data_IF_075088676362
#
_entry.id   IF_075088676362
#
_cell.length_a   1.000
_cell.length_b   1.000
_cell.length_c   1.000
_cell.angle_alpha   90.00
_cell.angle_beta   90.00
_cell.angle_gamma   90.00
#
_symmetry.space_group_name_H-M   'P 1'
#
loop_
_entity.id
_entity.type
_entity.pdbx_description
1 polymer ?
#
# COMPACT_ATOMS: atom_id res chain seq x y z
N UNK A 1 3.40 -1.87 -0.36
CA UNK A 1 2.22 -0.82 -0.80
C UNK A 1 1.36 -0.68 -2.23
N UNK A 2 0.80 -1.30 -2.59
CA UNK A 2 0.20 -1.61 -4.08
C UNK A 2 0.26 -0.57 -4.98
N UNK A 3 1.19 -0.49 -6.04
CA UNK A 3 1.66 0.11 -6.65
C UNK A 3 1.39 -0.32 -8.37
N UNK A 4 0.20 0.29 -8.88
CA UNK A 4 -0.09 -0.48 -10.46
C UNK A 4 1.30 0.03 -11.25
N UNK A 5 1.77 -1.06 -11.53
CA UNK A 5 2.86 -0.78 -12.86
C UNK A 5 1.93 -1.44 -14.32
N UNK A 6 2.02 0.01 -14.95
CA UNK A 6 1.07 -0.33 -16.43
C UNK A 6 0.61 -1.09 -17.18
N UNK A 7 -0.73 -0.76 -17.15
CA UNK A 7 -1.80 -1.78 -17.14
C UNK A 7 -2.45 -2.45 -15.41
N UNK A 8 -3.37 -3.09 -15.41
CA UNK A 8 -3.29 -3.51 -13.67
C UNK A 8 -2.84 -4.45 -13.22
N UNK A 9 -1.46 -4.08 -13.66
CA UNK A 9 -0.79 -5.29 -13.28
C UNK A 9 -0.31 -5.75 -11.91
N UNK A 10 -0.39 -4.82 -11.04
CA UNK A 10 0.26 -5.33 -9.68
C UNK A 10 -0.99 -5.70 -8.99
N UNK A 11 -2.57 -5.08 -8.90
CA UNK A 11 -3.58 -6.17 -8.17
C UNK A 11 -3.65 -7.84 -8.88
N UNK A 12 -3.55 -7.29 -10.17
CA UNK A 12 -3.69 -8.88 -11.21
C UNK A 12 -2.76 -9.48 -11.35
N UNK A 13 -1.03 -9.28 -11.24
CA UNK A 13 -0.42 -10.09 -10.84
C UNK A 13 -0.21 -10.78 -9.16
N UNK A 14 -0.56 -10.06 -8.31
CA UNK A 14 -1.16 -10.57 -7.32
C UNK A 14 -2.20 -11.93 -7.12
N UNK A 15 -3.14 -11.22 -7.96
CA UNK A 15 -4.45 -12.32 -8.03
C UNK A 15 -3.88 -13.43 -9.10
N UNK A 16 -2.98 -13.04 -10.56
CA UNK A 16 -2.58 -14.32 -10.93
C UNK A 16 -1.70 -15.05 -10.03
N UNK A 17 -0.71 -14.80 -9.33
CA UNK A 17 0.03 -15.46 -8.09
C UNK A 17 -0.81 -16.16 -7.39
N UNK A 18 -1.65 -15.59 -6.79
CA UNK A 18 -2.61 -16.20 -5.97
C UNK A 18 -3.46 -17.39 -6.42
N UNK A 19 -3.89 -17.20 -7.90
CA UNK A 19 -4.32 -18.57 -8.28
C UNK A 19 -3.56 -19.44 -8.81
N UNK A 20 -2.38 -19.39 -9.29
CA UNK A 20 -1.46 -20.04 -9.62
C UNK A 20 -1.15 -21.07 -8.90
N UNK A 21 -0.55 -20.39 -7.34
CA UNK A 21 -0.11 -20.98 -6.56
C UNK A 21 -1.01 -21.82 -5.28
N UNK A 22 -2.39 -21.44 -5.02
CA UNK A 22 -2.81 -21.94 -4.36
C UNK A 22 -2.75 -21.48 -2.95
N UNK A 23 -2.80 -20.14 -2.89
CA UNK A 23 -2.42 -19.68 -1.48
C UNK A 23 -3.90 -19.65 -0.42
N UNK A 24 -3.42 -19.90 0.93
CA UNK A 24 -4.11 -19.66 1.85
C UNK A 24 -4.01 -18.63 2.57
N UNK A 25 -2.60 -17.98 2.25
CA UNK A 25 -2.80 -16.66 2.57
C UNK A 25 -1.55 -15.19 1.81
N UNK A 26 -1.90 -14.42 1.35
CA UNK A 26 -1.16 -13.44 1.18
C UNK A 26 -0.88 -12.13 1.92
N UNK A 27 0.69 -12.06 2.44
CA UNK A 27 0.86 -10.85 2.87
C UNK A 27 1.23 -9.22 2.30
N UNK A 28 0.62 -8.34 2.17
CA UNK A 28 1.43 -7.60 1.60
C UNK A 28 2.45 -6.32 2.65
N UNK A 29 3.39 -6.29 1.80
CA UNK A 29 4.23 -5.60 2.63
C UNK A 29 4.82 -3.79 1.82
N UNK A 30 4.67 -3.01 2.26
CA UNK A 30 4.77 -1.51 1.96
C UNK A 30 6.10 -0.85 2.77
N UNK A 31 6.72 -0.32 2.36
CA UNK A 31 7.33 1.10 2.87
C UNK A 31 6.81 2.33 2.80
N UNK A 32 7.15 2.78 4.37
CA UNK A 32 6.58 4.15 4.39
C UNK A 32 8.26 4.84 5.05
N UNK A 33 8.61 6.26 4.18
CA UNK A 33 9.71 7.06 4.81
C UNK A 33 9.41 7.98 6.01
N UNK A 34 8.24 8.29 6.65
CA UNK A 34 7.79 8.47 7.34
C UNK A 34 7.25 7.63 8.60
N UNK A 35 7.15 6.44 8.72
CA UNK A 35 7.34 5.62 9.48
C UNK A 35 8.51 5.46 10.51
N UNK A 36 8.37 5.52 11.63
CA UNK A 36 9.47 5.01 12.45
C UNK A 36 9.11 3.65 13.32
N UNK A 37 8.07 3.00 13.01
CA UNK A 37 7.00 1.42 13.54
C UNK A 37 6.56 1.17 12.31
N UNK A 38 6.57 -0.46 12.82
CA UNK A 38 6.30 -1.47 11.50
C UNK A 38 4.22 -0.78 11.20
N UNK A 39 3.32 -0.55 10.85
CA UNK A 39 2.42 -0.13 10.89
C UNK A 39 1.32 -1.62 10.40
N UNK A 40 0.60 -2.13 10.92
CA UNK A 40 -0.24 -3.05 10.97
C UNK A 40 -1.29 -2.19 10.35
N UNK A 41 -1.71 -2.18 9.06
CA UNK A 41 -2.83 -2.00 8.23
C UNK A 41 -4.28 -2.57 8.69
N UNK A 42 -5.65 -2.23 8.82
CA UNK A 42 -6.49 -2.94 9.07
C UNK A 42 -7.35 -3.04 8.02
N UNK A 43 -7.32 -2.11 6.77
CA UNK A 43 -7.84 -2.10 5.41
C UNK A 43 -7.20 -1.53 4.27
N UNK A 44 -7.60 -1.88 2.84
CA UNK A 44 -7.15 -1.10 1.73
C UNK A 44 -7.98 -0.08 1.65
N UNK A 45 -8.14 0.87 0.76
CA UNK A 45 -8.74 1.87 0.34
C UNK A 45 -8.66 2.05 -1.51
N UNK A 46 -9.62 2.19 -1.80
CA UNK A 46 -9.82 1.51 -3.43
C UNK A 46 -9.70 3.61 -4.28
N UNK A 47 -10.07 4.27 -3.23
CA UNK A 47 -10.33 5.84 -3.85
C UNK A 47 -9.28 6.29 -3.33
N UNK A 48 -9.00 7.56 -4.15
CA UNK A 48 -7.93 8.74 -3.58
C UNK A 48 -6.42 8.83 -4.57
N UNK A 49 -6.64 7.96 -5.40
CA UNK A 49 -5.18 7.92 -6.30
C UNK A 49 -4.82 8.77 -7.16
N UNK A 50 -4.28 10.48 -6.48
CA UNK A 50 -4.09 11.17 -7.19
C UNK A 50 -2.60 11.56 -7.76
N UNK A 51 -1.78 10.93 -7.46
CA UNK A 51 -0.37 11.03 -7.79
C UNK A 51 0.05 10.05 -8.56
N UNK A 52 1.25 10.27 -9.50
CA UNK A 52 1.69 9.59 -10.20
C UNK A 52 2.00 8.36 -9.76
N UNK A 53 2.85 7.38 -10.07
CA UNK A 53 3.16 6.09 -9.53
C UNK A 53 4.61 6.18 -10.68
N UNK A 54 5.17 5.07 -10.63
CA UNK A 54 6.77 4.58 -11.43
C UNK A 54 6.87 4.76 -13.11
N UNK A 55 5.79 4.61 -13.57
CA UNK A 55 5.56 5.05 -14.88
C UNK A 55 4.68 5.79 -15.20
N UNK A 56 4.87 6.94 -14.50
CA UNK A 56 4.07 8.37 -14.54
C UNK A 56 2.86 8.50 -14.82
N UNK A 57 2.04 7.56 -14.25
CA UNK A 57 0.79 6.86 -14.21
C UNK A 57 -0.41 7.66 -13.16
N UNK A 58 -1.56 8.12 -13.92
CA UNK A 58 -2.31 8.21 -12.46
C UNK A 58 -3.56 7.77 -13.38
N UNK A 59 -4.42 7.12 -12.32
CA UNK A 59 -5.86 6.35 -12.87
C UNK A 59 -6.67 7.78 -12.80
N UNK A 60 -7.81 7.97 -14.10
CA UNK A 60 -8.36 8.99 -14.27
C UNK A 60 -9.42 9.07 -13.33
N UNK A 61 -10.19 7.81 -13.10
CA UNK A 61 -11.09 7.82 -11.99
C UNK A 61 -10.57 8.14 -9.98
N UNK A 62 -9.07 7.93 -10.42
CA UNK A 62 -8.83 8.14 -8.98
C UNK A 62 -9.40 6.96 -8.37
N UNK A 63 -9.47 5.88 -8.60
CA UNK A 63 -9.26 4.71 -8.15
C UNK A 63 -8.61 3.48 -8.53
N UNK A 64 -8.21 2.58 -7.52
CA UNK A 64 -7.28 1.40 -7.85
C UNK A 64 -8.40 0.48 -8.11
N UNK A 65 -9.60 0.65 -8.39
CA UNK A 65 -10.34 -0.65 -9.32
C UNK A 65 -11.65 -0.31 -9.71
N UNK A 66 -12.06 0.24 -11.08
CA UNK A 66 -13.25 1.24 -11.55
C UNK A 66 -14.51 -0.15 -10.79
N UNK A 67 -15.62 0.40 -10.50
CA UNK A 67 -16.90 -0.78 -10.18
C UNK A 67 -16.27 -1.49 -8.45
N UNK A 68 -14.69 -1.38 -8.03
CA UNK A 68 -14.78 -2.22 -7.34
C UNK A 68 -14.96 -1.32 -5.31
N UNK A 69 -15.21 -2.18 -4.34
CA UNK A 69 -15.38 -1.62 -2.86
C UNK A 69 -14.45 -0.29 -2.72
N UNK A 70 -15.22 0.45 -1.68
CA UNK A 70 -14.52 1.76 -1.19
C UNK A 70 -13.48 1.07 -0.68
N UNK A 71 -13.76 0.18 0.41
CA UNK A 71 -12.98 -0.35 1.58
C UNK A 71 -12.71 -1.79 1.52
N UNK A 72 -11.40 -2.31 1.70
CA UNK A 72 -11.39 -3.89 1.46
C UNK A 72 -10.68 -3.89 3.46
N UNK A 73 -11.26 -4.66 4.15
CA UNK A 73 -10.89 -5.32 5.45
C UNK A 73 -10.04 -6.35 5.61
N UNK A 74 -8.76 -6.12 6.19
CA UNK A 74 -8.42 -7.16 6.41
C UNK A 74 -8.90 -8.33 7.14
N UNK A 75 -8.47 -9.72 6.82
CA UNK A 75 -9.50 -10.55 7.42
C UNK A 75 -9.03 -10.97 8.64
N UNK A 76 -7.40 -10.80 8.57
CA UNK A 76 -6.42 -10.93 9.89
C UNK A 76 -6.97 -10.04 10.98
N UNK A 77 -7.38 -10.63 11.81
CA UNK A 77 -7.20 -9.69 13.45
C UNK A 77 -6.23 -8.58 13.67
N UNK A 78 -5.49 -7.77 12.98
CA UNK A 78 -4.46 -7.10 13.16
C UNK A 78 -4.41 -6.19 14.67
N UNK A 79 -5.47 -6.50 15.84
CA UNK A 79 -5.41 -5.65 16.93
C UNK A 79 -5.04 -7.08 17.70
N UNK A 80 -5.07 -8.31 17.24
CA UNK A 80 -4.66 -9.47 18.10
C UNK A 80 -3.44 -9.55 18.02
N UNK A 81 -2.82 -9.57 16.36
CA UNK A 81 -1.52 -9.57 15.89
C UNK A 81 -0.56 -8.34 16.82
N UNK A 82 -1.36 -7.25 16.97
CA UNK A 82 -0.67 -6.07 17.47
C UNK A 82 -0.05 -6.85 19.36
N UNK A 83 -1.06 -6.77 19.47
CA UNK A 83 -1.15 -7.33 21.23
C UNK A 83 0.00 -8.84 20.76
N UNK A 84 0.03 -9.61 20.05
CA UNK A 84 0.78 -10.79 20.57
C UNK A 84 1.99 -10.33 20.03
N UNK A 85 2.85 -9.45 19.65
CA UNK A 85 3.64 -9.03 19.43
C UNK A 85 4.25 -8.01 20.20
N UNK A 86 3.44 -7.38 20.44
CA UNK A 86 3.78 -6.58 21.17
C UNK A 86 4.41 -7.56 22.94
N UNK A 87 3.54 -8.56 23.03
CA UNK A 87 3.58 -9.61 24.35
C UNK A 87 4.96 -10.22 24.17
N UNK A 88 5.75 -10.07 22.58
CA UNK A 88 6.93 -11.08 22.59
C UNK A 88 8.26 -10.42 22.94
N UNK A 89 7.97 -9.20 23.55
CA UNK A 89 9.59 -8.51 23.55
C UNK A 89 10.47 -8.07 22.33
N UNK A 90 9.99 -8.09 21.30
CA UNK A 90 11.00 -7.74 20.31
C UNK A 90 10.75 -6.14 20.25
N UNK A 91 12.25 -6.16 19.85
CA UNK A 91 12.79 -4.71 19.52
C UNK A 91 11.83 -4.48 18.44
N UNK A 92 11.05 -4.57 18.02
CA UNK A 92 9.90 -3.90 17.13
C UNK A 92 8.66 -3.48 17.61
N UNK A 93 8.42 -1.99 17.52
CA UNK A 93 7.12 -0.79 17.87
C UNK A 93 6.54 -1.36 16.77
N UNK A 94 5.14 -1.98 16.69
CA UNK A 94 4.61 -1.90 16.12
C UNK A 94 2.81 -1.59 16.21
N UNK A 95 2.18 -1.07 15.14
CA UNK A 95 1.28 0.31 15.47
C UNK A 95 -0.18 -0.42 14.44
N UNK A 96 -1.05 -0.12 14.91
CA UNK A 96 -1.93 0.00 13.42
C UNK A 96 -3.12 0.83 13.28
N UNK A 97 -2.90 1.24 11.65
CA UNK A 97 -3.83 1.95 10.73
C UNK A 97 -5.03 1.18 10.07
N UNK A 98 -5.98 2.90 10.21
CA UNK A 98 -7.10 2.21 9.34
C UNK A 98 -7.21 2.80 7.95
N UNK A 99 -5.67 3.30 7.26
CA UNK A 99 -5.66 4.18 5.93
C UNK A 99 -3.71 3.58 5.68
N UNK A 100 -4.01 2.84 5.25
CA UNK A 100 -2.74 2.20 4.29
C UNK A 100 -2.02 3.49 2.92
N UNK A 101 -2.30 4.17 3.43
CA UNK A 101 -1.80 5.70 2.35
C UNK A 101 -2.45 5.46 1.04
N UNK A 102 -2.14 6.49 -0.04
CA UNK A 102 -1.45 6.03 -1.53
C UNK A 102 -0.62 6.25 -1.69
N UNK A 103 0.31 5.02 -2.78
CA UNK A 103 1.37 5.76 -3.37
C UNK A 103 1.55 6.42 -4.54
N UNK A 104 2.56 7.74 -4.18
CA UNK A 104 2.33 8.79 -4.75
C UNK A 104 3.71 8.73 -5.11
N UNK A 105 4.21 9.21 -6.65
CA UNK A 105 5.38 9.87 -6.96
C UNK A 105 5.69 11.36 -6.80
N UNK A 106 6.45 12.26 -6.28
CA UNK A 106 6.53 13.50 -6.49
C UNK A 106 8.04 13.93 -7.43
N UNK A 107 7.39 14.90 -8.00
CA UNK A 107 8.76 15.21 -8.98
C UNK A 107 9.36 16.72 -7.79
N UNK A 108 10.71 15.93 -7.10
CA UNK A 108 11.31 17.12 -6.03
C UNK A 108 12.21 18.04 -7.54
N UNK A 109 11.85 19.13 -7.15
CA UNK A 109 13.02 20.60 -8.02
C UNK A 109 12.38 21.27 -9.16
N UNK A 110 12.83 22.01 -9.39
CA UNK A 110 12.08 23.06 -11.00
C UNK A 110 13.83 22.89 -11.36
N UNK A 111 14.32 22.17 -12.09
CA UNK A 111 15.65 22.84 -12.93
C UNK A 111 16.01 21.14 -13.63
N UNK A 112 16.96 21.85 -14.68
CA UNK A 112 17.58 20.85 -15.33
C UNK A 112 18.49 19.74 -14.69
N UNK A 113 18.06 18.81 -13.97
CA UNK A 113 18.56 17.69 -13.33
C UNK A 113 17.23 17.29 -12.07
N UNK A 114 16.58 16.18 -13.17
CA UNK A 114 15.17 15.53 -12.48
C UNK A 114 15.87 14.92 -11.33
N UNK A 115 15.13 14.99 -10.35
CA UNK A 115 15.29 13.93 -9.30
C UNK A 115 14.00 13.73 -8.62
N UNK A 116 13.83 12.34 -8.78
CA UNK A 116 12.49 11.55 -8.41
C UNK A 116 12.28 11.43 -6.56
N UNK A 117 11.38 11.82 -6.11
CA UNK A 117 11.03 11.74 -4.86
C UNK A 117 9.83 11.45 -4.36
N UNK A 118 9.90 10.31 -3.78
CA UNK A 118 8.41 9.83 -2.38
C UNK A 118 7.92 10.72 -2.02
N UNK A 119 6.22 11.25 -2.40
CA UNK A 119 5.96 12.22 -1.23
C UNK A 119 4.99 11.02 -0.13
N UNK A 120 4.60 11.14 0.79
CA UNK A 120 3.66 10.32 1.62
C UNK A 120 2.21 11.48 1.66
N UNK A 121 1.62 10.92 1.94
CA UNK A 121 0.09 11.51 1.51
C UNK A 121 -0.89 11.08 2.84
N UNK A 122 -0.35 10.05 4.04
CA UNK A 122 -0.94 9.88 5.26
C UNK A 122 -0.50 10.77 6.05
#
# INVERSE_FOLDING_TARGET
QLCQFHEPAFPLLQQKAFDLFSKQLVVHVGLSGMATTVTLEKCGHNVGYRGLDNCHFCPGSECCIEGGPECIDSIIDMDAVCKRVSALGLDVTVTISEDAGRYEVEKRGQGEGEEWGWRETI
#
